data_IF_380662041003
#
_entry.id   IF_380662041003
#
_cell.length_a   1.000
_cell.length_b   1.000
_cell.length_c   1.000
_cell.angle_alpha   90.00
_cell.angle_beta   90.00
_cell.angle_gamma   90.00
#
_symmetry.space_group_name_H-M   'P 1'
#
loop_
_entity.id
_entity.type
_entity.pdbx_description
1 polymer ?
#
# COMPACT_ATOMS: atom_id res chain seq x y z
N UNK A 1 12.20 -2.51 23.54
CA UNK A 1 10.97 -1.43 24.42
C UNK A 1 10.54 -0.98 22.59
N UNK A 2 10.09 -1.70 21.96
CA UNK A 2 9.74 -1.08 20.13
C UNK A 2 8.58 -2.59 20.10
N UNK A 3 8.59 -3.47 20.73
CA UNK A 3 7.24 -4.68 20.47
C UNK A 3 5.91 -4.74 20.79
N UNK A 4 6.02 -3.62 22.08
CA UNK A 4 4.52 -3.39 22.09
C UNK A 4 3.69 -2.33 21.60
N UNK A 5 3.98 -1.38 20.31
CA UNK A 5 3.71 -0.34 19.86
C UNK A 5 3.29 -1.19 18.57
N UNK A 6 3.74 -2.16 18.54
CA UNK A 6 3.09 -3.30 17.28
C UNK A 6 1.75 -3.91 17.31
N UNK A 7 1.98 -4.28 18.85
CA UNK A 7 0.67 -5.03 19.03
C UNK A 7 -0.38 -4.19 19.39
N UNK A 8 -0.39 -3.38 19.40
CA UNK A 8 -1.04 -1.99 19.68
C UNK A 8 -2.09 -1.61 18.41
N UNK A 9 -1.20 -1.51 16.86
CA UNK A 9 -1.87 -1.31 15.58
C UNK A 9 -2.37 -2.99 15.50
N UNK A 10 -2.16 -3.70 15.53
CA UNK A 10 -2.85 -5.21 15.16
C UNK A 10 -4.06 -5.73 15.90
N UNK A 11 -3.86 -5.22 17.45
CA UNK A 11 -5.32 -5.42 18.18
C UNK A 11 -6.12 -4.11 17.74
N UNK A 12 -6.16 -2.58 17.72
CA UNK A 12 -7.21 -1.97 16.58
C UNK A 12 -7.40 -2.37 15.22
N UNK A 13 -6.90 -3.09 14.29
CA UNK A 13 -6.81 -3.78 12.95
C UNK A 13 -7.66 -4.58 12.83
N UNK A 14 -8.23 -5.57 14.56
CA UNK A 14 -9.11 -6.51 14.51
C UNK A 14 -10.15 -5.90 14.87
N UNK A 15 -10.06 -4.58 15.55
CA UNK A 15 -11.83 -3.97 15.97
C UNK A 15 -12.60 -3.52 14.57
N UNK A 16 -11.87 -3.13 13.90
CA UNK A 16 -12.81 -2.78 12.50
C UNK A 16 -12.92 -3.47 11.95
N UNK A 17 -12.47 -4.81 11.81
CA UNK A 17 -13.49 -6.02 10.74
C UNK A 17 -14.59 -6.84 11.02
N UNK A 18 -15.13 -6.22 12.97
CA UNK A 18 -16.43 -6.48 12.78
C UNK A 18 -17.71 -5.57 12.99
N UNK A 19 -18.25 -5.79 11.36
CA UNK A 19 -19.63 -4.67 10.81
C UNK A 19 -19.99 -5.34 9.68
N UNK A 20 -20.36 -6.40 10.00
CA UNK A 20 -21.63 -6.73 9.17
C UNK A 20 -22.27 -8.08 9.17
N UNK A 21 -22.85 -8.92 9.89
CA UNK A 21 -23.38 -10.29 9.52
C UNK A 21 -24.74 -9.88 8.67
N UNK A 22 -24.73 -10.19 7.21
CA UNK A 22 -25.92 -10.16 6.54
C UNK A 22 -25.81 -11.22 5.09
N UNK A 23 -25.60 -12.55 5.17
CA UNK A 23 -26.60 -13.22 4.12
C UNK A 23 -26.60 -13.11 2.93
N UNK A 24 -26.42 -14.08 2.04
CA UNK A 24 -26.94 -14.82 0.94
C UNK A 24 -26.89 -14.67 -0.64
N UNK A 25 -25.86 -15.12 -1.30
CA UNK A 25 -25.95 -15.81 -2.89
C UNK A 25 -25.32 -14.74 -3.82
N UNK A 26 -25.09 -15.86 -4.49
CA UNK A 26 -25.03 -15.31 -6.56
C UNK A 26 -23.70 -15.05 -6.90
N UNK A 27 -23.42 -16.14 -7.70
CA UNK A 27 -22.07 -16.40 -8.84
C UNK A 27 -21.78 -15.23 -9.67
N UNK A 28 -21.16 -14.05 -9.03
CA UNK A 28 -20.81 -13.13 -9.84
C UNK A 28 -18.68 -13.34 -10.20
N UNK A 29 -18.82 -13.33 -11.57
CA UNK A 29 -17.54 -13.19 -11.44
C UNK A 29 -16.71 -12.44 -11.00
N UNK A 30 -15.48 -13.05 -9.27
CA UNK A 30 -15.14 -12.30 -8.53
C UNK A 30 -13.98 -11.42 -9.63
N UNK A 31 -14.81 -10.81 -10.53
CA UNK A 31 -13.45 -8.99 -10.78
C UNK A 31 -13.00 -8.27 -9.01
N UNK A 32 -11.69 -9.26 -8.81
CA UNK A 32 -11.26 -8.55 -7.32
C UNK A 32 -10.39 -7.85 -7.94
N UNK A 33 -11.43 -6.12 -8.07
CA UNK A 33 -10.94 -5.08 -7.83
C UNK A 33 -9.45 -4.94 -7.24
N UNK A 34 -8.67 -4.70 -7.50
CA UNK A 34 -7.64 -4.38 -6.33
C UNK A 34 -8.10 -3.30 -5.34
N UNK A 35 -8.38 -3.86 -3.79
CA UNK A 35 -8.83 -2.59 -3.08
C UNK A 35 -7.88 -0.80 -3.16
N UNK A 36 -7.05 -0.85 -4.15
CA UNK A 36 -5.94 0.31 -4.00
C UNK A 36 -6.54 1.28 -5.14
N UNK A 37 -7.81 1.30 -5.62
CA UNK A 37 -8.07 2.75 -6.32
C UNK A 37 -9.21 2.86 -5.08
N UNK A 38 -9.76 2.74 -4.38
CA UNK A 38 -10.31 3.00 -3.49
C UNK A 38 -9.75 3.65 -2.65
N UNK A 39 -8.58 2.95 -1.70
CA UNK A 39 -7.90 3.52 -1.22
C UNK A 39 -7.20 4.73 -1.80
N UNK A 40 -6.79 4.76 -2.65
CA UNK A 40 -5.99 6.02 -3.51
C UNK A 40 -7.27 7.48 -3.66
N UNK A 41 -8.35 6.78 -3.98
CA UNK A 41 -8.97 7.69 -3.85
C UNK A 41 -9.30 8.72 -2.82
N UNK A 42 -9.77 7.48 -1.80
CA UNK A 42 -9.61 7.72 0.13
C UNK A 42 -8.66 8.48 0.75
N UNK A 43 -7.09 8.29 -0.21
CA UNK A 43 -6.30 8.98 0.47
C UNK A 43 -6.00 10.48 -0.14
N UNK A 44 -6.48 10.43 -0.96
CA UNK A 44 -6.90 11.95 -2.24
C UNK A 44 -7.79 12.96 -1.16
N UNK A 45 -8.96 12.09 -0.62
CA UNK A 45 -10.13 12.69 0.18
C UNK A 45 -9.03 13.13 1.10
N UNK A 46 -8.17 12.57 1.98
CA UNK A 46 -7.42 12.77 3.25
C UNK A 46 -6.84 14.44 3.14
N UNK A 47 -5.54 14.35 1.69
CA UNK A 47 -5.24 15.34 1.20
C UNK A 47 -6.28 16.74 1.16
N UNK A 48 -7.47 16.69 0.42
CA UNK A 48 -7.81 17.72 0.90
C UNK A 48 -8.86 18.38 2.12
N UNK A 49 -8.76 17.59 3.16
CA UNK A 49 -8.97 17.60 4.81
C UNK A 49 -7.86 17.97 5.44
N UNK A 50 -6.19 18.01 5.04
CA UNK A 50 -5.22 18.28 5.62
C UNK A 50 -4.69 17.52 6.20
N UNK A 51 -5.44 16.06 6.25
CA UNK A 51 -4.57 14.76 7.27
C UNK A 51 -4.06 14.23 6.30
N UNK A 52 -2.63 14.82 5.47
CA UNK A 52 -1.51 14.60 4.62
C UNK A 52 -0.32 13.13 5.11
N UNK A 53 -0.60 13.11 6.85
CA UNK A 53 -0.25 12.26 7.06
C UNK A 53 -0.64 10.88 7.18
N UNK A 54 -2.08 10.64 7.66
CA UNK A 54 -3.01 9.80 7.01
C UNK A 54 -3.56 9.51 5.72
N UNK A 55 -3.37 10.10 4.67
CA UNK A 55 -3.01 9.71 3.24
C UNK A 55 -2.02 9.29 2.93
N UNK A 56 -0.86 9.43 3.36
CA UNK A 56 0.98 8.41 3.02
C UNK A 56 0.16 7.88 3.26
N UNK A 57 0.14 7.28 4.77
CA UNK A 57 0.15 5.81 4.87
C UNK A 57 -1.16 4.99 4.23
N UNK A 58 -2.12 5.45 3.77
CA UNK A 58 -3.12 4.89 3.14
C UNK A 58 -2.15 4.52 1.97
N UNK A 59 -1.89 5.21 1.48
CA UNK A 59 -1.19 4.70 -0.05
C UNK A 59 -0.14 4.32 0.09
N UNK A 60 0.70 3.91 0.98
CA UNK A 60 1.76 2.99 0.98
C UNK A 60 1.03 1.26 1.60
N UNK A 61 -0.57 1.45 1.90
CA UNK A 61 -1.11 -0.25 2.00
C UNK A 61 -1.15 -0.15 0.80
N UNK A 62 -2.30 0.67 0.02
CA UNK A 62 -2.09 0.60 -1.67
C UNK A 62 -0.95 0.10 -2.54
N UNK A 63 -0.14 0.50 -2.20
CA UNK A 63 1.27 0.21 -3.06
C UNK A 63 1.96 -1.32 -2.10
N UNK A 64 1.76 -1.48 -1.05
CA UNK A 64 2.05 -2.74 -0.36
C UNK A 64 0.93 -3.71 -1.27
N UNK A 65 -0.20 -4.02 -1.05
CA UNK A 65 -1.23 -4.55 -1.67
C UNK A 65 -1.07 -4.97 -3.27
N UNK A 66 -0.37 -3.67 -3.95
CA UNK A 66 -0.41 -3.83 -5.30
C UNK A 66 0.86 -4.70 -5.59
N UNK A 67 2.53 -4.44 -4.63
CA UNK A 67 3.49 -5.47 -4.96
C UNK A 67 2.69 -7.23 -4.36
N UNK A 68 2.72 -7.23 -3.46
CA UNK A 68 1.75 -8.58 -3.08
C UNK A 68 1.32 -8.92 -4.14
N UNK A 69 -0.02 -8.34 -5.10
CA UNK A 69 -0.33 -8.65 -6.41
C UNK A 69 0.28 -9.50 -7.50
N UNK A 70 1.17 -8.16 -7.18
CA UNK A 70 2.21 -8.61 -8.47
C UNK A 70 3.47 -9.82 -8.16
N UNK A 71 4.12 -9.78 -6.58
CA UNK A 71 4.62 -11.39 -6.55
C UNK A 71 3.46 -12.64 -6.49
N UNK A 72 2.42 -12.23 -6.25
CA UNK A 72 1.58 -13.47 -6.48
C UNK A 72 1.70 -14.08 -7.87
N UNK A 73 1.55 -12.90 -9.06
CA UNK A 73 0.93 -13.12 -10.66
C UNK A 73 2.31 -13.46 -11.16
N UNK A 74 3.46 -13.39 -10.57
CA UNK A 74 5.12 -13.69 -11.18
C UNK A 74 5.07 -14.61 -10.20
N UNK A 75 4.45 -15.20 -9.44
CA UNK A 75 5.08 -16.78 -8.52
C UNK A 75 6.36 -16.14 -7.49
N UNK A 76 6.51 -14.89 -7.27
CA UNK A 76 7.54 -15.15 -6.32
C UNK A 76 7.65 -15.47 -4.82
N UNK A 77 8.10 -16.16 -4.57
CA UNK A 77 7.98 -16.39 -3.09
C UNK A 77 8.13 -15.48 -1.94
N UNK A 78 6.95 -15.02 -1.41
CA UNK A 78 6.82 -14.42 -0.29
C UNK A 78 7.68 -15.53 1.13
N UNK A 79 8.57 -14.64 1.73
CA UNK A 79 9.28 -15.35 3.27
C UNK A 79 8.40 -14.61 4.25
N UNK A 80 7.77 -15.46 5.36
CA UNK A 80 7.50 -14.94 6.47
C UNK A 80 6.17 -13.67 6.47
N UNK A 81 6.84 -12.66 7.16
CA UNK A 81 5.88 -10.69 6.47
C UNK A 81 6.71 -10.51 5.40
N UNK A 82 6.20 -10.66 4.42
CA UNK A 82 6.82 -9.82 3.37
C UNK A 82 6.48 -8.30 3.46
N UNK A 83 7.89 -7.19 3.32
CA UNK A 83 8.20 -6.34 3.39
C UNK A 83 8.01 -5.50 1.83
N UNK A 84 7.90 -3.97 1.95
CA UNK A 84 7.55 -3.45 0.35
C UNK A 84 9.02 -3.78 0.14
N UNK A 85 9.85 -3.40 0.50
CA UNK A 85 11.24 -3.06 -0.22
C UNK A 85 11.72 -4.90 -0.55
N UNK A 86 11.43 -5.47 0.53
CA UNK A 86 11.67 -7.44 -0.17
C UNK A 86 11.08 -7.73 -1.58
N UNK A 87 9.43 -7.20 -1.33
CA UNK A 87 8.90 -7.18 -2.80
C UNK A 87 9.91 -6.54 -3.62
N UNK A 88 9.37 -5.34 -3.18
CA UNK A 88 10.49 -4.76 -4.80
C UNK A 88 11.69 -5.18 -5.36
N UNK A 89 12.57 -5.16 -4.43
CA UNK A 89 13.90 -5.85 -4.35
C UNK A 89 13.75 -7.30 -5.31
N UNK A 90 12.29 -8.25 -5.19
CA UNK A 90 12.47 -9.33 -5.63
C UNK A 90 11.73 -9.14 -7.24
N UNK A 91 10.72 -8.18 -7.28
CA UNK A 91 10.06 -8.06 -8.58
C UNK A 91 11.29 -7.72 -9.65
N UNK A 92 11.93 -6.35 -9.06
CA UNK A 92 12.92 -5.74 -9.66
C UNK A 92 14.05 -6.78 -10.44
N UNK A 93 14.24 -7.99 -9.70
CA UNK A 93 15.47 -8.98 -9.93
C UNK A 93 15.07 -10.06 -10.61
N UNK A 94 13.46 -9.79 -11.09
CA UNK A 94 12.83 -11.20 -12.03
C UNK A 94 13.09 -10.31 -13.66
N UNK A 95 13.11 -9.05 -13.32
CA UNK A 95 12.57 -8.04 -14.52
C UNK A 95 11.38 -7.48 -14.73
N UNK A 96 10.48 -7.57 -13.52
CA UNK A 96 9.09 -7.16 -14.00
C UNK A 96 8.57 -5.78 -13.98
N UNK A 97 10.13 -4.97 -13.64
CA UNK A 97 10.46 -3.46 -14.17
C UNK A 97 11.86 -3.47 -13.95
N UNK A 98 12.49 -2.00 -14.45
CA UNK A 98 13.85 -1.77 -14.04
C UNK A 98 14.17 -1.19 -13.00
N UNK A 99 15.65 -0.80 -12.85
CA UNK A 99 16.01 -0.27 -11.59
C UNK A 99 15.55 1.35 -11.11
N UNK A 100 15.32 1.88 -12.01
CA UNK A 100 14.44 2.92 -11.68
C UNK A 100 13.56 3.23 -10.89
N UNK A 101 12.19 1.97 -11.75
CA UNK A 101 11.26 2.01 -10.99
C UNK A 101 11.28 1.08 -9.42
N UNK A 102 12.44 0.60 -9.30
CA UNK A 102 12.90 -0.13 -8.11
C UNK A 102 13.14 0.99 -6.97
N UNK A 103 13.80 2.02 -7.79
CA UNK A 103 14.60 2.95 -6.88
C UNK A 103 13.15 4.22 -6.19
N UNK A 104 12.26 4.69 -7.73
CA UNK A 104 11.67 5.36 -7.08
C UNK A 104 10.41 5.04 -5.87
N UNK A 105 10.04 3.22 -6.21
CA UNK A 105 9.04 2.79 -5.09
C UNK A 105 9.93 2.90 -3.93
N UNK A 106 11.39 2.73 -3.50
CA UNK A 106 11.96 2.35 -2.57
C UNK A 106 11.93 4.12 -1.74
N UNK A 107 11.77 5.27 -2.51
CA UNK A 107 11.46 6.43 -2.58
C UNK A 107 10.18 6.56 -1.78
N UNK A 108 9.43 6.03 -1.98
CA UNK A 108 8.05 6.10 -1.72
C UNK A 108 7.65 5.29 -0.30
N UNK A 109 8.18 3.70 -0.70
CA UNK A 109 8.41 3.38 0.79
C UNK A 109 9.14 4.04 1.90
N UNK A 110 10.00 4.69 1.95
CA UNK A 110 10.96 5.85 2.69
C UNK A 110 9.76 6.79 3.41
N UNK A 111 9.17 7.53 2.81
CA UNK A 111 7.66 8.13 2.74
C UNK A 111 6.77 7.56 3.90
N UNK A 112 6.38 6.47 3.47
CA UNK A 112 5.68 5.67 4.51
C UNK A 112 5.82 5.20 5.36
N UNK A 113 7.20 5.05 5.66
CA UNK A 113 7.95 4.20 6.64
C UNK A 113 7.95 5.31 7.15
N UNK A 114 8.11 6.87 7.17
CA UNK A 114 8.26 7.55 7.74
C UNK A 114 6.99 8.24 8.69
N UNK A 115 5.82 8.34 8.22
CA UNK A 115 4.18 8.09 8.44
C UNK A 115 4.10 7.47 9.82
N UNK A 116 4.39 5.99 9.16
CA UNK A 116 3.89 4.95 10.04
C UNK A 116 4.48 5.21 11.64
N UNK A 117 5.75 5.48 11.17
CA UNK A 117 7.14 6.02 12.41
C UNK A 117 6.09 6.67 13.17
N UNK A 118 5.46 7.93 12.63
CA UNK A 118 5.31 9.62 13.17
C UNK A 118 6.55 10.61 12.69
N UNK A 119 7.20 9.83 12.39
CA UNK A 119 8.09 11.32 11.71
C UNK A 119 7.32 12.79 10.62
N UNK A 120 5.86 13.01 11.36
CA UNK A 120 5.31 13.43 10.74
C UNK A 120 6.08 15.06 10.23
N UNK A 121 6.81 15.77 10.51
CA UNK A 121 7.63 16.75 10.64
C UNK A 121 8.68 16.20 8.96
N UNK A 122 8.69 15.47 8.31
CA UNK A 122 9.27 14.72 7.23
C UNK A 122 8.85 14.59 5.98
N UNK A 123 7.38 14.56 6.75
CA UNK A 123 6.26 14.49 5.63
C UNK A 123 5.54 15.74 4.76
N UNK A 124 5.85 16.02 4.19
CA UNK A 124 4.82 17.35 3.36
C UNK A 124 3.88 16.93 2.35
N UNK A 125 2.59 17.47 2.61
CA UNK A 125 1.75 17.61 1.60
C UNK A 125 2.14 17.58 0.15
N UNK A 126 3.41 18.16 -0.40
CA UNK A 126 3.27 17.65 -1.69
C UNK A 126 3.91 16.51 -1.89
N UNK A 127 5.14 16.13 -1.28
CA UNK A 127 5.42 14.86 -0.91
C UNK A 127 4.04 13.20 -1.02
N UNK A 128 3.39 13.86 -0.53
CA UNK A 128 2.27 12.42 -0.35
C UNK A 128 1.47 12.87 -1.99
N UNK A 129 0.98 14.72 -2.04
CA UNK A 129 0.44 14.35 -3.42
C UNK A 129 1.19 13.61 -4.39
N UNK A 130 2.74 13.65 -4.41
CA UNK A 130 3.42 13.33 -5.65
C UNK A 130 3.81 11.53 -5.47
N UNK A 131 3.52 11.14 -3.96
CA UNK A 131 3.43 9.63 -3.78
C UNK A 131 2.40 9.18 -4.46
N UNK A 132 1.03 9.74 -3.98
CA UNK A 132 -0.43 9.26 -4.93
C UNK A 132 -0.16 9.18 -6.58
N UNK A 133 0.17 10.59 -6.92
CA UNK A 133 0.28 10.02 -8.44
C UNK A 133 1.18 9.15 -9.10
N UNK A 134 2.40 8.84 -8.39
CA UNK A 134 3.19 7.86 -8.83
C UNK A 134 2.90 6.74 -8.42
N UNK A 135 2.16 6.40 -7.30
CA UNK A 135 1.46 5.20 -6.73
C UNK A 135 0.36 4.54 -7.85
N UNK A 136 -0.30 5.52 -8.16
CA UNK A 136 -1.56 5.85 -9.14
C UNK A 136 -0.79 5.26 -11.05
N UNK A 137 0.17 6.04 -11.09
CA UNK A 137 0.77 5.86 -12.11
C UNK A 137 1.31 4.26 -13.15
N UNK A 138 2.11 3.98 -11.52
CA UNK A 138 2.92 2.77 -11.35
C UNK A 138 1.48 1.35 -11.14
N UNK A 139 0.47 2.02 -10.25
CA UNK A 139 -0.78 0.92 -10.40
C UNK A 139 -1.11 0.41 -11.96
N UNK A 140 -1.60 1.45 -12.63
CA UNK A 140 -1.83 1.55 -13.92
C UNK A 140 -0.96 1.13 -15.21
N UNK A 141 0.10 1.03 -14.71
CA UNK A 141 1.09 -0.08 -15.73
C UNK A 141 1.43 -1.15 -15.41
N UNK A 142 0.79 -1.83 -14.16
CA UNK A 142 1.74 -3.28 -13.91
C UNK A 142 0.27 -3.81 -13.99
N UNK A 143 -1.07 -3.68 -13.33
CA UNK A 143 -2.15 -3.94 -12.90
C UNK A 143 -3.28 -3.46 -14.33
N UNK A 144 -3.63 -5.01 -15.39
CA UNK A 144 -4.43 -4.31 -16.43
C UNK A 144 -5.57 -4.87 -15.24
N UNK A 145 -6.81 -4.43 -15.85
CA UNK A 145 -8.20 -4.45 -15.38
C UNK A 145 -8.95 -5.37 -16.38
#
# INVERSE_FOLDING_TARGET
MWNDFTRGLAALKSVWSVGSTAEVAETAPIVLSLPTEDSLAEAQNYIHMGRHHSAAILAGDALEATLHHLCREYRVPLAGKPTIDGMNAQLAQIGVYDSQVEQRLGELQSLWEKANCGLWSEVSKSDVETMLGEIRTFVSEHIAY
#
